data_IF_063594440021
#
_entry.id   IF_063594440021
#
_cell.length_a   1.000
_cell.length_b   1.000
_cell.length_c   1.000
_cell.angle_alpha   90.00
_cell.angle_beta   90.00
_cell.angle_gamma   90.00
#
_symmetry.space_group_name_H-M   'P 1'
#
loop_
_entity.id
_entity.type
_entity.pdbx_description
1 polymer ?
#
# COMPACT_ATOMS: atom_id res chain seq x y z
N UNK A 1 -5.09 12.64 -7.13
CA UNK A 1 -3.79 12.32 -6.19
C UNK A 1 -2.66 12.46 -7.33
N UNK A 2 -3.28 12.07 -8.68
CA UNK A 2 -1.90 12.20 -9.51
C UNK A 2 -2.67 13.18 -10.75
N UNK A 3 -3.38 14.19 -10.36
CA UNK A 3 -3.92 14.81 -11.37
C UNK A 3 -5.39 14.60 -11.82
N UNK A 4 -5.77 15.59 -12.33
CA UNK A 4 -7.44 16.16 -12.34
C UNK A 4 -7.80 14.98 -12.89
N UNK A 5 -7.74 13.41 -13.10
CA UNK A 5 -8.49 12.38 -13.21
C UNK A 5 -8.54 11.80 -12.32
N UNK A 6 -9.29 10.99 -11.70
CA UNK A 6 -9.43 9.63 -11.32
C UNK A 6 -8.02 8.39 -11.52
N UNK A 7 -7.15 7.84 -10.69
CA UNK A 7 -6.23 7.62 -11.22
C UNK A 7 -6.65 6.40 -10.55
N UNK A 8 -5.59 4.92 -10.58
CA UNK A 8 -5.63 3.58 -9.68
C UNK A 8 -4.99 4.31 -8.24
N UNK A 9 -4.39 5.13 -8.17
CA UNK A 9 -4.05 5.07 -6.96
C UNK A 9 -5.63 5.73 -6.20
N UNK A 10 -6.38 6.93 -6.36
CA UNK A 10 -7.59 7.06 -6.19
C UNK A 10 -8.48 5.84 -5.96
N UNK A 11 -8.40 5.13 -6.79
CA UNK A 11 -9.46 3.79 -6.17
C UNK A 11 -8.74 3.12 -5.52
N UNK A 12 -7.32 2.87 -5.21
CA UNK A 12 -6.85 2.20 -4.08
C UNK A 12 -7.32 3.05 -2.90
N UNK A 13 -7.62 4.49 -2.61
CA UNK A 13 -7.75 5.01 -1.69
C UNK A 13 -9.46 4.47 -1.24
N UNK A 14 -10.05 5.21 -2.25
CA UNK A 14 -11.34 4.96 -1.91
C UNK A 14 -11.73 3.75 -1.01
N UNK A 15 -11.82 3.00 -1.31
CA UNK A 15 -11.39 1.09 -0.60
C UNK A 15 -11.81 1.74 0.73
N UNK A 16 -10.51 2.35 1.06
CA UNK A 16 -10.53 1.50 2.74
C UNK A 16 -11.48 2.84 3.01
N UNK A 17 -11.41 4.38 2.21
CA UNK A 17 -11.84 5.14 2.49
C UNK A 17 -13.32 5.26 2.96
N UNK A 18 -13.81 4.94 2.37
CA UNK A 18 -15.36 4.56 1.93
C UNK A 18 -16.08 3.39 2.33
N UNK A 19 -15.51 2.26 2.51
CA UNK A 19 -15.99 1.27 2.73
C UNK A 19 -16.14 0.69 4.25
N UNK A 20 -15.02 1.35 5.12
CA UNK A 20 -14.72 1.40 6.57
C UNK A 20 -14.71 2.75 7.06
N UNK A 21 -13.49 3.79 6.86
CA UNK A 21 -13.71 5.35 7.63
C UNK A 21 -14.78 5.54 7.51
N UNK A 22 -15.78 5.69 6.36
CA UNK A 22 -16.87 6.80 5.93
C UNK A 22 -18.28 5.87 6.64
N UNK A 23 -18.23 4.96 6.89
CA UNK A 23 -19.15 3.72 7.10
C UNK A 23 -18.90 3.75 8.86
N UNK A 24 -18.19 3.65 9.22
CA UNK A 24 -17.92 3.46 11.03
C UNK A 24 -18.55 5.19 11.74
N UNK A 25 -19.33 5.61 12.56
CA UNK A 25 -19.60 6.69 13.29
C UNK A 25 -18.68 7.16 13.89
N UNK A 26 -17.41 6.65 14.42
CA UNK A 26 -16.34 7.43 15.07
C UNK A 26 -15.34 7.80 13.72
N UNK A 27 -14.59 7.36 13.19
CA UNK A 27 -13.68 6.87 12.07
C UNK A 27 -14.37 8.39 10.79
N UNK A 28 -16.18 8.41 10.74
CA UNK A 28 -16.53 9.12 10.23
C UNK A 28 -16.72 10.94 10.95
N UNK A 29 -16.89 10.61 11.83
CA UNK A 29 -16.89 11.98 12.46
C UNK A 29 -15.50 12.79 12.66
N UNK A 30 -14.44 11.81 13.03
CA UNK A 30 -13.37 12.40 12.70
C UNK A 30 -12.65 13.18 11.35
N UNK A 31 -13.16 12.47 10.12
CA UNK A 31 -13.07 12.86 8.71
C UNK A 31 -13.62 14.04 8.67
N UNK A 32 -15.38 13.85 8.97
CA UNK A 32 -15.50 15.50 8.38
C UNK A 32 -14.98 16.63 9.68
N UNK A 33 -14.74 16.26 10.74
CA UNK A 33 -13.92 17.28 11.87
C UNK A 33 -12.81 17.88 11.23
N UNK A 34 -11.51 16.84 11.32
CA UNK A 34 -10.50 17.07 10.72
C UNK A 34 -9.95 17.24 9.08
N UNK A 35 -10.85 16.41 8.30
CA UNK A 35 -10.40 16.57 6.94
C UNK A 35 -11.73 16.32 6.09
N UNK A 36 -12.59 17.71 6.44
CA UNK A 36 -13.72 17.79 5.52
C UNK A 36 -13.68 17.77 3.96
N UNK A 37 -12.08 18.04 3.35
CA UNK A 37 -11.97 17.50 1.97
C UNK A 37 -11.85 15.93 1.52
N UNK A 38 -11.36 15.70 2.11
CA UNK A 38 -11.32 13.77 2.37
C UNK A 38 -13.06 13.51 2.32
N UNK A 39 -13.61 13.68 3.33
CA UNK A 39 -15.13 13.31 2.88
C UNK A 39 -15.65 13.67 1.97
N UNK A 40 -15.70 14.99 1.89
CA UNK A 40 -16.18 15.78 0.03
C UNK A 40 -15.72 14.84 -1.17
N UNK A 41 -14.26 14.33 -1.08
CA UNK A 41 -13.73 13.44 -2.46
C UNK A 41 -14.08 11.94 -1.72
N UNK A 42 -14.47 11.81 -0.66
CA UNK A 42 -15.03 9.82 -0.94
C UNK A 42 -16.05 10.05 -1.16
N UNK A 43 -17.40 11.03 -1.39
CA UNK A 43 -18.66 11.57 -1.47
C UNK A 43 -18.45 11.45 -3.15
N UNK A 44 -18.04 12.42 -3.81
CA UNK A 44 -17.52 12.67 -5.02
C UNK A 44 -16.72 11.37 -6.03
N UNK A 45 -15.93 10.60 -5.32
CA UNK A 45 -15.56 9.28 -5.80
C UNK A 45 -16.53 7.92 -5.77
N UNK A 46 -17.80 7.97 -4.85
CA UNK A 46 -18.86 7.14 -4.83
C UNK A 46 -19.89 7.79 -5.88
N UNK A 47 -19.99 8.78 -6.45
CA UNK A 47 -20.80 9.28 -7.85
C UNK A 47 -20.61 8.59 -8.68
N UNK A 48 -21.81 8.79 -9.41
CA UNK A 48 -21.95 8.39 -10.81
C UNK A 48 -21.54 9.84 -12.13
N UNK A 49 -21.08 11.16 -10.83
CA UNK A 49 -21.58 12.03 -11.96
C UNK A 49 -19.78 12.79 -12.00
N UNK A 50 -19.41 12.63 -12.98
CA UNK A 50 -18.09 13.08 -13.34
C UNK A 50 -17.80 14.82 -13.62
N UNK A 51 -18.85 15.49 -13.31
CA UNK A 51 -19.34 16.59 -13.14
C UNK A 51 -18.93 17.18 -11.76
N UNK A 52 -17.78 18.14 -11.23
CA UNK A 52 -17.18 18.40 -10.30
C UNK A 52 -17.26 19.79 -10.08
N UNK A 53 -18.49 20.58 -9.65
CA UNK A 53 -18.18 22.07 -9.89
C UNK A 53 -17.88 22.38 -8.26
N UNK A 54 -17.03 21.82 -7.51
CA UNK A 54 -15.82 22.86 -7.06
C UNK A 54 -14.42 22.95 -6.91
N UNK A 55 -13.95 22.41 -8.46
CA UNK A 55 -12.59 22.44 -9.07
C UNK A 55 -12.52 22.59 -10.37
N UNK A 56 -12.09 23.57 -11.10
CA UNK A 56 -11.85 23.51 -12.35
C UNK A 56 -11.48 22.31 -13.02
N UNK A 57 -11.84 21.66 -13.64
CA UNK A 57 -11.08 20.59 -14.33
C UNK A 57 -9.52 20.63 -14.99
N UNK A 58 -8.86 20.49 -14.50
CA UNK A 58 -7.22 20.28 -15.38
C UNK A 58 -7.41 18.81 -15.39
N UNK A 59 -7.50 17.98 -16.57
CA UNK A 59 -7.65 16.69 -16.91
C UNK A 59 -6.16 16.43 -17.12
N UNK A 60 -5.03 17.26 -16.98
CA UNK A 60 -3.47 17.08 -17.13
C UNK A 60 -3.55 15.79 -15.59
N UNK A 61 -2.59 14.71 -16.04
CA UNK A 61 -2.11 14.18 -14.92
C UNK A 61 -0.46 15.10 -14.33
N UNK A 62 -0.35 15.19 -13.14
CA UNK A 62 0.84 15.60 -12.53
C UNK A 62 2.52 15.14 -13.44
N UNK A 63 2.89 16.23 -13.48
CA UNK A 63 3.87 15.72 -14.29
C UNK A 63 5.18 15.00 -13.73
N UNK A 64 5.86 13.77 -13.99
CA UNK A 64 6.12 12.85 -13.23
C UNK A 64 7.85 14.15 -12.86
N UNK A 65 8.52 14.89 -13.18
CA UNK A 65 9.06 15.72 -12.76
C UNK A 65 8.99 16.55 -11.79
N UNK A 66 7.86 16.88 -11.46
CA UNK A 66 7.07 17.75 -10.34
C UNK A 66 6.29 17.36 -9.60
N UNK A 67 6.42 16.63 -8.95
CA UNK A 67 5.29 16.09 -7.69
C UNK A 67 5.15 17.10 -6.45
N UNK A 68 3.99 17.44 -6.53
CA UNK A 68 3.29 18.33 -5.35
C UNK A 68 3.74 18.01 -4.17
N UNK A 69 4.39 18.99 -3.08
CA UNK A 69 4.35 19.25 -1.84
C UNK A 69 3.20 17.84 -1.22
N UNK A 70 2.25 17.97 -1.41
CA UNK A 70 1.15 17.21 -0.76
C UNK A 70 1.28 15.54 -0.92
N UNK A 71 1.71 15.61 -2.27
CA UNK A 71 1.81 13.61 -2.51
C UNK A 71 3.08 13.62 -1.70
N UNK A 72 4.43 14.30 -1.82
CA UNK A 72 5.73 13.97 -0.99
C UNK A 72 5.37 13.67 0.14
N UNK A 73 4.69 14.72 0.78
CA UNK A 73 3.84 14.98 2.42
C UNK A 73 3.58 13.10 2.65
N UNK A 74 2.64 13.31 1.66
CA UNK A 74 1.97 11.66 1.98
C UNK A 74 2.86 10.31 1.83
N UNK A 75 4.02 10.41 0.72
CA UNK A 75 5.00 9.42 0.59
C UNK A 75 5.78 9.23 1.89
N UNK A 76 6.40 10.55 2.74
CA UNK A 76 6.86 10.55 3.48
C UNK A 76 6.16 10.12 4.72
N UNK A 77 4.86 10.56 4.79
CA UNK A 77 4.24 9.43 6.25
C UNK A 77 3.82 8.04 5.63
N UNK A 78 3.91 7.62 4.81
CA UNK A 78 3.80 6.45 4.53
C UNK A 78 4.87 5.55 4.62
N UNK A 79 6.92 5.94 4.74
CA UNK A 79 7.44 5.86 4.38
C UNK A 79 7.91 5.20 6.64
N UNK A 80 7.39 5.83 7.07
CA UNK A 80 7.04 6.29 8.49
C UNK A 80 6.19 5.48 9.10
N UNK A 81 4.67 5.32 8.63
CA UNK A 81 3.91 3.94 8.88
C UNK A 81 3.86 3.12 8.62
N UNK A 82 4.55 2.84 6.80
CA UNK A 82 4.65 1.21 6.77
C UNK A 82 5.46 1.13 6.62
N UNK A 83 6.95 1.34 6.36
CA UNK A 83 7.82 0.56 6.15
C UNK A 83 8.14 -0.47 7.75
N UNK A 84 7.98 0.30 9.10
CA UNK A 84 8.36 -0.24 9.90
C UNK A 84 7.45 -1.64 9.83
N UNK A 85 5.99 -1.87 9.36
CA UNK A 85 5.43 -3.31 9.56
C UNK A 85 5.90 -3.97 8.43
N UNK A 86 6.21 -3.89 7.15
CA UNK A 86 6.46 -4.40 6.14
C UNK A 86 7.84 -5.16 6.34
N UNK A 87 8.99 -4.32 7.24
CA UNK A 87 10.34 -4.92 7.58
C UNK A 87 10.19 -5.95 8.15
N UNK A 88 9.03 -5.97 9.40
CA UNK A 88 9.05 -6.89 10.24
C UNK A 88 7.76 -8.21 9.73
N UNK A 89 7.13 -7.94 8.73
CA UNK A 89 6.16 -8.80 8.27
C UNK A 89 7.19 -9.68 7.20
N UNK A 90 8.08 -8.90 6.56
CA UNK A 90 9.37 -9.61 5.62
C UNK A 90 10.57 -10.58 6.32
N UNK A 91 10.82 -9.70 7.75
CA UNK A 91 11.81 -11.22 8.26
C UNK A 91 10.78 -11.89 9.26
N UNK A 92 9.56 -11.81 9.75
CA UNK A 92 8.72 -13.25 9.98
C UNK A 92 8.65 -14.15 8.71
N UNK A 93 7.73 -13.70 7.63
CA UNK A 93 7.86 -14.52 6.79
C UNK A 93 9.03 -15.52 6.58
N UNK A 94 10.34 -14.29 6.70
CA UNK A 94 11.80 -15.55 5.70
C UNK A 94 11.97 -16.70 6.83
N UNK A 95 11.82 -16.64 8.30
CA UNK A 95 12.05 -17.25 9.29
C UNK A 95 11.04 -18.02 9.25
N UNK A 96 9.73 -18.09 9.05
CA UNK A 96 8.90 -19.20 8.80
C UNK A 96 9.34 -20.17 7.57
N UNK A 97 9.22 -19.22 6.65
CA UNK A 97 9.53 -20.02 5.38
C UNK A 97 10.91 -20.92 5.63
N UNK A 98 11.64 -20.69 6.61
CA UNK A 98 13.34 -21.35 6.54
C UNK A 98 13.24 -22.48 7.51
N UNK A 99 11.82 -22.23 8.40
CA UNK A 99 11.67 -23.39 9.32
C UNK A 99 10.66 -24.42 8.88
N UNK A 100 10.31 -24.30 7.42
CA UNK A 100 9.33 -25.26 6.81
C UNK A 100 10.13 -25.89 5.18
N UNK A 101 10.84 -26.22 4.85
CA UNK A 101 11.46 -26.22 3.76
C UNK A 101 10.57 -27.35 2.65
N UNK A 102 10.05 -28.45 3.55
CA UNK A 102 9.62 -29.18 2.50
C UNK A 102 7.58 -28.51 2.36
N UNK A 103 7.19 -27.78 2.90
CA UNK A 103 5.50 -27.52 2.67
C UNK A 103 5.74 -26.20 1.85
N UNK A 104 6.35 -25.66 1.45
CA UNK A 104 6.49 -24.16 0.60
C UNK A 104 6.06 -24.37 -0.67
N UNK A 105 5.73 -25.64 -1.32
CA UNK A 105 4.71 -25.28 -2.58
C UNK A 105 3.17 -25.74 -2.35
N UNK A 106 2.99 -24.58 -2.56
CA UNK A 106 1.73 -24.07 -2.93
C UNK A 106 0.85 -24.23 -1.48
N UNK A 107 1.65 -23.60 -0.55
CA UNK A 107 1.10 -23.79 0.61
C UNK A 107 1.31 -22.26 1.20
N UNK A 108 -0.25 -22.10 1.68
CA UNK A 108 -1.24 -20.55 1.70
C UNK A 108 -1.23 -20.76 3.54
N UNK A 109 -0.39 -20.57 3.95
CA UNK A 109 -0.32 -20.10 5.91
C UNK A 109 -1.66 -21.81 5.84
N UNK A 110 -1.22 -22.53 5.46
CA UNK A 110 -1.77 -24.31 6.55
C UNK A 110 -3.44 -24.13 6.53
N UNK A 111 -4.38 -22.98 6.31
CA UNK A 111 -5.48 -23.13 6.44
C UNK A 111 -6.70 -22.72 5.49
N UNK A 112 -7.44 -22.68 5.03
CA UNK A 112 -8.51 -22.29 4.34
C UNK A 112 -9.02 -21.05 5.61
N UNK A 113 -9.30 -21.03 6.39
CA UNK A 113 -9.85 -20.25 7.28
C UNK A 113 -8.95 -18.90 7.28
N UNK A 114 -7.56 -19.39 7.30
CA UNK A 114 -6.69 -18.60 8.18
C UNK A 114 -5.53 -18.36 6.84
N UNK A 115 -5.61 -16.91 6.07
CA UNK A 115 -4.69 -16.85 5.44
C UNK A 115 -3.47 -16.54 5.99
N UNK A 116 -3.07 -15.88 7.16
CA UNK A 116 -1.97 -15.78 7.82
C UNK A 116 -1.07 -16.85 8.07
N UNK A 117 0.01 -16.13 7.87
CA UNK A 117 1.20 -17.84 8.45
C UNK A 117 1.11 -17.28 10.14
N UNK A 118 1.44 -16.23 10.75
CA UNK A 118 1.44 -15.82 11.69
C UNK A 118 1.02 -14.50 12.21
N UNK A 119 1.30 -14.64 13.14
CA UNK A 119 1.54 -12.92 14.23
C UNK A 119 3.16 -12.33 14.21
N UNK A 120 3.09 -11.09 14.64
CA UNK A 120 4.47 -10.73 14.24
C UNK A 120 4.01 -9.01 15.46
N UNK A 121 4.98 -8.75 15.76
CA UNK A 121 4.82 -7.65 16.33
C UNK A 121 6.01 -6.38 15.93
N UNK A 122 5.79 -4.97 15.52
CA UNK A 122 6.28 -4.05 15.43
C UNK A 122 6.33 -2.55 16.11
N UNK A 123 7.09 -2.21 16.10
CA UNK A 123 7.47 -0.37 16.98
C UNK A 123 6.58 0.21 16.02
N UNK A 124 5.34 0.91 16.52
CA UNK A 124 4.95 2.31 15.38
C UNK A 124 4.35 3.38 16.54
N UNK A 125 5.70 3.87 15.91
CA UNK A 125 5.54 5.24 17.29
C UNK A 125 6.19 5.19 18.54
N UNK A 126 5.26 5.35 19.61
CA UNK A 126 5.60 4.74 21.42
C UNK A 126 5.16 3.53 21.51
N UNK A 127 4.50 3.09 20.50
CA UNK A 127 3.31 1.64 20.61
C UNK A 127 3.73 0.69 19.97
N UNK A 128 3.92 -0.60 20.48
CA UNK A 128 4.15 -1.75 19.73
C UNK A 128 2.39 -3.07 19.35
N UNK A 129 2.78 -2.60 17.66
CA UNK A 129 1.72 -2.88 17.54
C UNK A 129 1.63 -4.32 17.01
N UNK A 130 1.15 -5.63 17.56
CA UNK A 130 0.56 -7.10 16.89
C UNK A 130 -0.16 -7.21 16.24
N UNK A 131 0.46 -8.07 14.91
CA UNK A 131 -1.11 -7.84 13.55
C UNK A 131 -0.53 -9.20 12.51
N UNK A 132 -1.55 -9.83 11.72
CA UNK A 132 -1.34 -10.95 11.22
C UNK A 132 -0.62 -10.95 9.99
N UNK A 133 0.31 -12.02 9.55
CA UNK A 133 1.23 -11.73 8.91
C UNK A 133 0.83 -12.62 7.89
N UNK A 134 0.21 -11.99 6.35
CA UNK A 134 -0.61 -12.31 5.25
C UNK A 134 0.20 -12.24 4.33
N UNK A 135 0.53 -13.28 3.43
CA UNK A 135 0.90 -13.33 2.24
C UNK A 135 0.47 -12.32 1.19
N UNK A 136 -1.12 -11.92 0.87
CA UNK A 136 -0.79 -10.46 0.19
C UNK A 136 -0.22 -10.09 0.25
N UNK A 137 0.23 -9.15 1.56
CA UNK A 137 1.04 -8.40 1.48
C UNK A 137 2.33 -8.06 0.52
N UNK A 138 3.26 -9.38 0.88
CA UNK A 138 4.27 -9.35 0.22
C UNK A 138 3.72 -9.72 -1.19
N UNK A 139 2.87 -10.44 -1.84
CA UNK A 139 2.11 -9.79 -3.25
C UNK A 139 2.24 -8.34 -3.73
N UNK A 140 1.31 -7.78 -2.93
CA UNK A 140 1.14 -5.92 -3.00
C UNK A 140 3.03 -5.52 -2.97
N UNK A 141 3.55 -5.81 -2.29
CA UNK A 141 4.96 -5.12 -2.51
C UNK A 141 5.73 -5.73 -3.48
N UNK A 142 5.72 -7.09 -3.75
CA UNK A 142 6.20 -7.76 -5.03
C UNK A 142 5.64 -6.89 -6.93
N UNK A 143 4.47 -6.36 -6.40
CA UNK A 143 4.05 -5.58 -7.59
C UNK A 143 5.00 -4.30 -7.94
N UNK A 144 5.17 -3.55 -6.42
CA UNK A 144 5.93 -2.20 -6.60
C UNK A 144 7.35 -2.38 -7.06
N UNK A 145 8.06 -3.59 -6.26
CA UNK A 145 9.54 -4.25 -6.97
C UNK A 145 9.32 -4.50 -8.59
N UNK A 146 8.28 -5.03 -8.83
CA UNK A 146 7.76 -5.40 -10.20
C UNK A 146 8.28 -4.45 -11.47
N UNK A 147 7.24 -3.43 -10.90
CA UNK A 147 6.90 -2.11 -11.54
C UNK A 147 8.24 -1.26 -11.84
N UNK A 148 9.19 -0.93 -10.79
CA UNK A 148 10.39 -0.75 -10.88
C UNK A 148 11.01 -1.85 -11.56
N UNK A 149 11.32 -2.94 -11.13
CA UNK A 149 12.12 -3.24 -12.55
C UNK A 149 11.58 -3.29 -14.16
N UNK A 150 10.75 -3.00 -14.41
CA UNK A 150 10.30 -2.35 -15.81
C UNK A 150 10.36 -1.13 -16.61
N UNK A 151 10.77 -0.32 -15.46
CA UNK A 151 10.76 0.97 -15.56
C UNK A 151 12.51 1.11 -16.09
N UNK A 152 12.79 1.96 -17.16
CA UNK A 152 13.96 2.32 -17.46
C UNK A 152 15.04 2.50 -17.03
N UNK A 153 15.97 2.84 -17.25
CA UNK A 153 17.31 2.91 -16.24
C UNK A 153 17.07 4.63 -15.90
N UNK A 154 16.38 5.21 -16.62
CA UNK A 154 16.45 6.83 -16.29
C UNK A 154 15.46 6.98 -15.60
N UNK A 155 13.73 6.12 -15.18
CA UNK A 155 12.68 6.25 -14.53
C UNK A 155 13.49 5.78 -13.38
N UNK A 156 14.01 4.62 -13.69
CA UNK A 156 14.49 4.20 -11.97
C UNK A 156 15.36 5.20 -11.50
N UNK A 157 16.33 5.99 -11.86
CA UNK A 157 17.31 6.92 -11.27
C UNK A 157 16.49 7.96 -10.44
N UNK A 158 15.10 8.11 -11.53
CA UNK A 158 14.19 9.52 -11.27
C UNK A 158 13.49 8.43 -9.56
N UNK A 159 13.06 7.82 -9.80
CA UNK A 159 12.13 6.96 -9.12
C UNK A 159 13.50 6.56 -7.44
N UNK A 160 14.78 6.08 -7.84
CA UNK A 160 15.22 6.53 -6.66
C UNK A 160 15.62 7.47 -5.67
N UNK A 161 15.75 8.78 -6.58
CA UNK A 161 15.90 10.12 -5.98
C UNK A 161 14.78 10.21 -5.45
N UNK A 162 13.37 10.21 -5.90
CA UNK A 162 12.27 10.36 -4.82
C UNK A 162 12.33 9.40 -3.80
N UNK A 163 12.74 8.25 -4.12
CA UNK A 163 12.19 6.92 -3.26
C UNK A 163 13.33 7.84 -1.34
N UNK A 164 14.22 7.51 -2.48
CA UNK A 164 15.44 8.55 -0.93
C UNK A 164 14.69 9.53 -0.34
N UNK A 165 14.94 10.93 -1.13
CA UNK A 165 14.08 12.11 -0.72
C UNK A 165 12.64 11.66 0.82
N UNK A 166 11.82 10.54 0.24
CA UNK A 166 10.34 10.45 1.24
C UNK A 166 11.02 9.41 2.07
N UNK A 167 12.25 8.75 1.94
CA UNK A 167 12.29 7.47 3.09
C UNK A 167 11.80 5.99 2.51
N UNK A 168 11.66 5.84 1.03
CA UNK A 168 10.79 4.59 0.99
C UNK A 168 12.04 3.67 0.05
N UNK A 169 13.16 4.61 0.32
CA UNK A 169 14.23 3.31 -0.67
C UNK A 169 14.26 1.64 -0.40
N UNK A 170 13.95 1.42 0.94
CA UNK A 170 14.07 -0.01 1.18
C UNK A 170 12.74 -0.80 0.32
N UNK A 171 11.99 -0.31 0.45
CA UNK A 171 10.93 -1.06 0.02
C UNK A 171 11.31 -1.88 -1.62
N UNK A 172 12.10 -1.30 -2.19
CA UNK A 172 12.58 -2.05 -3.43
C UNK A 172 13.32 -3.17 -2.80
N UNK A 173 14.29 -2.82 -1.68
CA UNK A 173 14.96 -4.68 -1.29
C UNK A 173 14.43 -5.55 -0.21
N UNK A 174 13.37 -5.05 0.39
CA UNK A 174 12.61 -5.58 1.26
C UNK A 174 11.80 -6.84 0.59
N UNK A 175 12.60 -8.21 0.41
CA UNK A 175 12.22 -9.18 0.15
C UNK A 175 12.27 -10.67 0.66
N UNK A 176 10.89 -11.43 0.72
CA UNK A 176 11.04 -12.91 0.68
C UNK A 176 11.57 -13.61 0.08
N UNK A 177 12.42 -14.57 0.34
CA UNK A 177 13.06 -15.42 -0.07
C UNK A 177 12.31 -16.28 -0.80
N UNK A 178 11.52 -16.81 -1.05
CA UNK A 178 10.24 -16.98 -1.76
C UNK A 178 9.15 -16.31 -2.30
N UNK A 179 8.74 -16.18 -3.70
CA UNK A 179 7.77 -15.36 -4.06
C UNK A 179 6.52 -15.87 -3.84
N UNK A 180 5.62 -14.84 -3.81
CA UNK A 180 3.99 -15.03 -3.83
C UNK A 180 3.34 -14.93 -5.16
N UNK A 181 3.07 -15.78 -5.51
CA UNK A 181 2.02 -15.95 -6.64
C UNK A 181 0.42 -16.03 -6.68
N UNK A 182 -0.38 -15.41 -6.98
CA UNK A 182 -1.65 -15.63 -7.05
C UNK A 182 -2.55 -16.61 -7.93
N UNK A 183 -2.71 -17.55 -7.12
CA UNK A 183 -3.75 -18.80 -7.89
C UNK A 183 -5.19 -19.07 -7.14
N UNK A 184 -6.26 -18.55 -8.33
CA UNK A 184 -7.55 -18.93 -8.16
C UNK A 184 -8.07 -18.33 -6.94
N UNK A 185 -7.59 -16.61 -6.96
CA UNK A 185 -7.81 -15.88 -5.55
C UNK A 185 -7.18 -16.27 -4.43
N UNK A 186 -6.22 -17.03 -4.26
CA UNK A 186 -5.37 -17.61 -3.40
C UNK A 186 -3.70 -17.20 -3.27
N UNK A 187 -2.98 -16.82 -2.39
CA UNK A 187 -1.83 -15.92 -2.31
C UNK A 187 -0.96 -17.64 -2.28
N UNK A 188 -0.16 -18.14 -2.73
CA UNK A 188 0.95 -19.56 -3.07
C UNK A 188 2.60 -18.33 -2.84
N UNK A 189 3.01 -19.61 -1.99
CA UNK A 189 4.81 -19.71 -2.34
C UNK A 189 5.03 -20.42 -3.41
N UNK A 190 6.07 -19.94 -4.15
CA UNK A 190 6.75 -20.33 -5.14
C UNK A 190 8.39 -20.39 -5.21
#
# INVERSE_FOLDING_TARGET
>A
LLGGHATIADYGFIGPLFAHLNRDPAPLRLMHQLAPSVGRWVERMNSREEKWAEHRHDPSLVSPDQLPDTLTALLRYIAEEYLPEIRAHVGFANEWIASRPSVLEGANGGSFKGRAIGMCAFSWRDTTIETAVMPYRFFLLQRVQDAYAKATPTEQAQLDRVLADVGLSDILSLKTTHKVVRVNHLEIWV
#
